data_IF_064199466950
#
_entry.id   IF_064199466950
#
_cell.length_a   1.000
_cell.length_b   1.000
_cell.length_c   1.000
_cell.angle_alpha   90.00
_cell.angle_beta   90.00
_cell.angle_gamma   90.00
#
_symmetry.space_group_name_H-M   'P 1'
#
loop_
_entity.id
_entity.type
_entity.pdbx_description
1 polymer ?
#
# COMPACT_ATOMS: atom_id res chain seq x y z
N UNK A 1 -0.65 -1.51 46.77
CA UNK A 1 -0.12 -1.92 45.80
C UNK A 1 -0.65 -0.91 44.86
N UNK A 2 0.60 -0.82 43.85
CA UNK A 2 0.21 -0.31 42.62
C UNK A 2 -0.71 -0.48 41.60
N UNK A 3 -2.15 -0.11 41.32
CA UNK A 3 -2.89 -1.14 40.03
C UNK A 3 -2.38 -1.58 38.88
N UNK A 4 -2.77 -2.68 38.80
CA UNK A 4 -1.79 -3.60 37.68
C UNK A 4 -2.94 -3.18 36.48
N UNK A 5 -1.93 -2.23 35.32
CA UNK A 5 -2.91 -2.34 34.15
C UNK A 5 -1.97 -3.24 32.47
N UNK A 6 -2.92 -3.69 32.07
CA UNK A 6 -2.84 -4.54 30.51
C UNK A 6 -3.52 -3.38 29.29
N UNK A 7 -2.51 -3.20 28.61
CA UNK A 7 -2.43 -2.07 27.23
C UNK A 7 -1.86 -2.95 26.08
N UNK A 8 -3.12 -2.80 25.11
CA UNK A 8 -3.14 -3.74 23.58
C UNK A 8 -3.07 -2.39 23.09
N UNK A 9 -2.03 -2.07 22.67
CA UNK A 9 -1.71 -1.11 21.01
C UNK A 9 -1.89 -2.17 19.83
N UNK A 10 -3.42 -2.04 19.01
CA UNK A 10 -3.82 -2.78 18.02
C UNK A 10 -3.39 -2.08 16.15
N UNK A 11 -2.80 -0.78 16.73
CA UNK A 11 -3.23 -0.30 15.52
C UNK A 11 -3.77 0.91 15.07
N UNK A 12 -4.84 0.51 14.03
CA UNK A 12 -4.37 -0.99 12.73
C UNK A 12 -3.21 -0.01 11.76
N UNK A 13 -2.90 -0.90 10.67
CA UNK A 13 -1.67 -0.47 10.26
C UNK A 13 -1.88 0.56 9.70
N UNK A 14 -0.37 1.39 9.43
CA UNK A 14 -0.50 2.68 9.04
C UNK A 14 -0.07 3.45 9.95
N UNK A 15 -0.43 3.41 10.73
CA UNK A 15 -0.86 4.32 12.11
C UNK A 15 0.62 4.64 12.92
N UNK A 16 1.87 4.48 12.23
CA UNK A 16 3.01 4.83 13.19
C UNK A 16 3.50 3.35 14.28
N UNK A 17 2.57 2.36 14.02
CA UNK A 17 2.88 0.95 14.88
C UNK A 17 4.34 0.86 15.04
N UNK A 18 4.98 0.65 13.76
CA UNK A 18 6.31 0.39 13.50
C UNK A 18 7.50 1.21 14.31
N UNK A 19 7.04 2.42 14.42
CA UNK A 19 7.80 3.55 14.77
C UNK A 19 7.79 3.07 16.37
N UNK A 20 6.60 3.18 17.38
CA UNK A 20 5.94 2.86 17.84
C UNK A 20 6.66 1.48 19.14
N UNK A 21 6.82 0.51 17.77
CA UNK A 21 7.51 -0.75 18.40
C UNK A 21 8.94 -0.62 18.73
N UNK A 22 9.82 -0.41 17.39
CA UNK A 22 11.13 -0.22 17.27
C UNK A 22 11.75 1.07 18.73
N UNK A 23 11.05 1.86 18.95
CA UNK A 23 10.96 2.79 20.51
C UNK A 23 11.15 1.75 21.28
N UNK A 24 9.38 1.08 21.78
CA UNK A 24 9.53 0.69 22.74
C UNK A 24 10.55 -0.86 22.93
N UNK A 25 10.72 -1.45 21.86
CA UNK A 25 12.29 -2.35 21.65
C UNK A 25 13.39 -2.14 21.88
N UNK A 26 13.80 -0.53 21.83
CA UNK A 26 15.65 -0.49 22.12
C UNK A 26 14.65 0.19 23.18
N UNK A 27 13.71 0.42 24.44
CA UNK A 27 13.85 1.20 25.30
C UNK A 27 13.08 0.33 26.73
N UNK A 28 13.77 -0.58 26.18
CA UNK A 28 12.94 -1.84 27.66
C UNK A 28 13.45 -1.42 28.65
N UNK A 29 14.80 -1.68 29.23
CA UNK A 29 15.38 -1.40 30.54
C UNK A 29 14.87 -0.22 31.02
N UNK A 30 14.47 1.34 30.37
CA UNK A 30 14.12 2.62 30.38
C UNK A 30 12.25 2.19 31.08
N UNK A 31 11.98 1.51 30.26
CA UNK A 31 10.19 1.40 30.42
C UNK A 31 10.24 0.59 31.61
N UNK A 32 11.04 -0.96 32.13
CA UNK A 32 10.81 -1.54 32.62
C UNK A 32 11.63 -0.79 34.23
N UNK A 33 12.25 -0.09 34.47
CA UNK A 33 12.56 1.13 35.59
C UNK A 33 11.48 2.25 35.98
N UNK A 34 10.46 2.56 35.00
CA UNK A 34 9.70 3.38 35.05
C UNK A 34 7.92 2.46 35.50
N UNK A 35 8.23 1.17 35.51
CA UNK A 35 7.67 -0.37 35.70
C UNK A 35 5.95 0.13 34.47
N UNK A 36 7.00 -0.22 33.45
CA UNK A 36 6.25 -1.03 31.95
C UNK A 36 6.54 -1.82 31.98
N UNK A 37 5.99 -3.06 31.61
CA UNK A 37 6.39 -4.28 31.48
C UNK A 37 6.25 -4.61 29.88
N UNK A 38 7.45 -4.22 28.64
CA UNK A 38 6.86 -4.78 27.53
C UNK A 38 7.94 -5.87 27.30
N UNK A 39 7.43 -7.19 26.29
CA UNK A 39 8.01 -8.14 26.22
C UNK A 39 8.98 -8.04 24.77
N UNK A 40 9.94 -8.73 24.80
CA UNK A 40 11.01 -8.53 23.70
C UNK A 40 10.42 -9.16 22.61
N UNK A 41 10.84 -9.05 21.07
CA UNK A 41 10.16 -9.59 20.62
C UNK A 41 11.16 -10.09 19.17
N UNK A 42 11.25 -10.49 18.07
CA UNK A 42 11.95 -10.77 16.95
C UNK A 42 11.74 -9.74 15.72
N UNK A 43 12.99 -9.20 15.31
CA UNK A 43 12.87 -8.65 14.00
C UNK A 43 13.14 -9.68 13.07
N UNK A 44 12.04 -9.59 11.64
CA UNK A 44 13.05 -10.50 10.47
C UNK A 44 14.07 -9.78 9.79
N UNK A 45 14.04 -10.75 8.73
CA UNK A 45 15.39 -10.28 8.24
C UNK A 45 15.62 -9.08 7.56
N UNK A 46 14.88 -8.40 7.26
CA UNK A 46 14.50 -6.42 7.13
C UNK A 46 14.30 -6.01 8.27
N UNK A 47 14.86 -5.87 8.98
CA UNK A 47 14.53 -5.32 10.73
C UNK A 47 12.83 -5.38 10.67
N UNK A 48 11.79 -6.01 10.23
CA UNK A 48 10.76 -5.52 10.49
C UNK A 48 10.14 -6.26 11.09
N UNK A 49 9.29 -5.64 12.50
CA UNK A 49 8.96 -6.00 13.67
C UNK A 49 7.28 -6.39 13.14
N UNK A 50 6.92 -7.73 13.71
CA UNK A 50 5.35 -8.10 14.07
C UNK A 50 5.03 -7.57 15.16
N UNK A 51 6.08 -7.16 15.85
CA UNK A 51 5.70 -6.72 17.49
C UNK A 51 5.60 -7.82 18.00
N UNK A 52 4.63 -7.74 19.21
CA UNK A 52 4.33 -8.61 20.24
C UNK A 52 3.57 -10.01 19.90
N UNK A 53 2.84 -9.74 18.62
CA UNK A 53 2.17 -11.08 17.96
C UNK A 53 2.24 -12.57 18.42
N UNK A 54 3.60 -12.65 18.51
CA UNK A 54 4.04 -14.04 18.87
C UNK A 54 3.94 -14.04 20.28
N UNK A 55 3.75 -13.07 20.93
CA UNK A 55 3.87 -13.45 22.49
C UNK A 55 2.76 -14.44 23.17
N UNK A 56 1.62 -13.96 22.44
CA UNK A 56 0.26 -14.78 22.81
C UNK A 56 -0.48 -15.71 21.24
N UNK A 57 0.33 -15.88 20.51
CA UNK A 57 -0.14 -16.62 19.26
C UNK A 57 0.93 -17.52 18.45
N UNK A 58 0.64 -18.72 17.98
CA UNK A 58 1.74 -19.56 17.70
C UNK A 58 1.64 -18.83 15.86
N UNK A 59 2.36 -19.50 15.41
CA UNK A 59 2.46 -19.35 13.71
C UNK A 59 2.21 -20.86 13.52
N UNK A 60 1.20 -21.35 12.68
CA UNK A 60 1.66 -22.35 11.51
C UNK A 60 2.24 -22.49 10.09
N UNK A 61 2.38 -23.53 9.96
CA UNK A 61 3.60 -23.71 8.26
C UNK A 61 2.96 -22.69 7.56
N UNK A 62 1.47 -22.38 7.49
CA UNK A 62 0.76 -21.72 6.42
C UNK A 62 1.15 -20.06 6.68
N UNK A 63 1.62 -19.72 8.30
CA UNK A 63 1.43 -18.06 8.42
C UNK A 63 0.52 -17.58 8.73
N UNK A 64 -0.06 -18.68 8.83
CA UNK A 64 -1.78 -17.99 10.06
C UNK A 64 -1.72 -18.05 11.31
N UNK A 65 -2.04 -17.07 11.80
CA UNK A 65 -1.86 -16.96 13.35
C UNK A 65 -2.82 -17.74 14.09
N UNK A 66 -2.44 -18.58 15.54
CA UNK A 66 -3.70 -19.20 16.56
C UNK A 66 -3.04 -18.93 17.55
N UNK A 67 -4.42 -18.38 18.51
CA UNK A 67 -4.26 -17.98 19.96
C UNK A 67 -3.44 -18.95 20.83
N UNK A 68 -2.26 -18.93 21.77
CA UNK A 68 -1.96 -19.85 22.63
C UNK A 68 -2.56 -18.99 24.11
N UNK A 69 -3.45 -19.83 24.51
CA UNK A 69 -4.01 -19.47 25.55
C UNK A 69 -2.98 -19.86 26.77
N UNK A 70 -2.18 -20.51 26.99
CA UNK A 70 -0.67 -21.06 27.78
C UNK A 70 0.24 -20.03 27.67
N UNK A 71 0.43 -19.09 26.85
CA UNK A 71 1.46 -18.24 26.70
C UNK A 71 0.86 -17.08 26.62
N UNK A 72 -0.42 -16.59 26.70
CA UNK A 72 -1.35 -15.67 27.44
C UNK A 72 -1.49 -15.78 28.72
N UNK A 73 -1.54 -16.72 30.02
CA UNK A 73 -1.32 -17.34 31.03
C UNK A 73 0.05 -16.84 31.67
N UNK A 74 0.92 -17.15 30.58
CA UNK A 74 2.40 -17.36 31.33
C UNK A 74 3.01 -15.67 31.41
N UNK A 75 2.68 -14.91 30.20
CA UNK A 75 3.09 -13.43 29.59
C UNK A 75 2.22 -13.24 30.96
N UNK A 76 1.02 -13.19 31.51
CA UNK A 76 0.41 -12.09 32.54
C UNK A 76 0.98 -13.01 33.92
N UNK A 77 0.68 -13.99 33.83
CA UNK A 77 1.70 -14.68 34.81
C UNK A 77 3.03 -14.45 35.50
N UNK A 78 4.11 -13.60 34.55
CA UNK A 78 5.37 -13.37 34.61
C UNK A 78 4.58 -11.34 35.37
N UNK A 79 3.96 -10.90 34.11
CA UNK A 79 3.50 -9.91 34.68
C UNK A 79 3.16 -9.40 36.15
N UNK A 80 2.02 -10.33 36.10
CA UNK A 80 1.28 -10.52 37.56
C UNK A 80 2.60 -10.27 38.79
N UNK A 81 3.99 -11.00 38.41
CA UNK A 81 4.66 -11.51 39.49
C UNK A 81 5.76 -10.07 39.60
N UNK A 82 5.81 -9.18 38.36
CA UNK A 82 6.52 -8.47 38.33
C UNK A 82 6.53 -7.18 39.08
N UNK A 83 7.27 -6.29 39.21
CA UNK A 83 6.90 -4.95 40.09
C UNK A 83 6.28 -3.67 38.88
N UNK A 84 6.29 -4.12 37.37
CA UNK A 84 5.59 -3.13 36.35
C UNK A 84 3.85 -3.31 37.13
N UNK A 85 3.52 -1.58 36.67
CA UNK A 85 2.11 -1.64 36.89
C UNK A 85 1.34 -2.02 35.96
N UNK A 86 2.46 -1.64 34.77
CA UNK A 86 1.67 -1.50 33.18
C UNK A 86 2.41 -2.93 32.31
N UNK A 87 1.65 -3.49 31.64
CA UNK A 87 1.91 -4.67 30.39
C UNK A 87 1.47 -3.65 29.50
N UNK A 88 2.22 -3.65 28.11
CA UNK A 88 2.13 -2.77 27.08
C UNK A 88 2.39 -4.04 25.85
N UNK A 89 1.74 -4.30 25.46
CA UNK A 89 2.11 -5.22 24.22
C UNK A 89 1.18 -4.48 22.47
N UNK A 90 1.97 -4.45 21.83
CA UNK A 90 1.79 -3.57 20.57
C UNK A 90 2.14 -4.29 19.63
N UNK A 91 0.89 -4.51 18.59
CA UNK A 91 0.84 -5.56 17.17
C UNK A 91 -0.05 -5.13 16.26
N UNK A 92 0.21 -4.55 15.42
CA UNK A 92 -0.85 -4.50 13.70
C UNK A 92 -2.01 -5.76 13.92
N UNK A 93 -1.44 -6.78 14.02
CA UNK A 93 -2.00 -8.46 13.94
C UNK A 93 -3.16 -8.41 14.80
N UNK A 94 -2.87 -7.40 16.40
CA UNK A 94 -4.02 -7.70 17.01
C UNK A 94 -5.27 -6.63 16.34
N UNK A 95 -5.30 -5.83 16.14
CA UNK A 95 -6.44 -5.46 14.97
C UNK A 95 -7.32 -6.32 14.53
N UNK A 96 -7.40 -7.67 13.77
CA UNK A 96 -8.31 -8.33 13.53
C UNK A 96 -8.08 -9.29 14.26
N UNK A 97 -7.71 -9.47 15.69
CA UNK A 97 -7.85 -10.46 16.67
C UNK A 97 -8.24 -10.37 18.16
N UNK A 98 -8.83 -8.59 18.35
CA UNK A 98 -8.93 -7.66 19.35
C UNK A 98 -10.33 -8.89 19.95
N UNK A 99 -11.22 -9.27 19.52
CA UNK A 99 -11.87 -10.18 20.08
C UNK A 99 -10.97 -11.37 20.62
N UNK A 100 -11.04 -12.16 19.61
CA UNK A 100 -10.19 -13.70 20.75
C UNK A 100 -9.14 -13.43 21.34
N UNK A 101 -8.43 -12.27 21.54
CA UNK A 101 -7.49 -12.05 22.68
C UNK A 101 -8.43 -11.45 24.15
N UNK A 102 -9.38 -10.73 23.72
CA UNK A 102 -10.38 -10.16 25.15
C UNK A 102 -11.21 -10.83 25.20
N UNK A 103 -11.06 -12.56 24.59
CA UNK A 103 -11.60 -13.49 24.93
C UNK A 103 -11.07 -14.44 25.98
N UNK A 104 -9.73 -14.47 25.83
CA UNK A 104 -8.85 -15.26 26.80
C UNK A 104 -9.24 -14.34 28.71
N UNK A 105 -8.90 -15.17 29.10
CA UNK A 105 -9.34 -15.02 30.87
C UNK A 105 -7.93 -13.74 31.05
N UNK A 106 -6.93 -13.95 31.06
CA UNK A 106 -6.24 -13.04 31.58
C UNK A 106 -5.82 -11.44 30.66
N UNK A 107 -6.97 -11.41 29.42
CA UNK A 107 -7.23 -10.12 28.54
C UNK A 107 -8.37 -9.72 29.34
N UNK A 108 -9.32 -9.95 30.00
CA UNK A 108 -11.13 -10.08 30.24
C UNK A 108 -10.64 -8.20 30.50
N UNK A 109 -9.59 -8.06 31.19
CA UNK A 109 -10.03 -6.72 31.18
C UNK A 109 -8.66 -5.26 30.93
N UNK A 110 -8.23 -5.72 29.72
CA UNK A 110 -7.55 -5.06 28.85
C UNK A 110 -7.98 -3.95 28.68
N UNK A 111 -7.13 -3.01 28.23
CA UNK A 111 -7.40 -1.45 27.53
C UNK A 111 -6.94 -1.54 26.11
N UNK A 112 -7.83 -1.68 25.08
CA UNK A 112 -7.65 -1.34 23.64
C UNK A 112 -6.75 0.26 23.45
N UNK A 113 -5.78 0.49 22.58
CA UNK A 113 -5.06 1.62 22.26
C UNK A 113 -5.25 1.72 20.85
N UNK A 114 -6.24 2.20 20.30
CA UNK A 114 -5.51 2.29 18.68
C UNK A 114 -5.57 3.73 18.12
N UNK A 115 -5.68 3.92 16.84
CA UNK A 115 -5.39 5.38 16.27
C UNK A 115 -6.07 5.71 15.19
N UNK A 116 -6.59 6.79 14.89
CA UNK A 116 -7.92 6.67 14.01
C UNK A 116 -6.85 7.81 13.26
N UNK A 117 -6.45 7.57 12.01
CA UNK A 117 -6.05 8.17 11.17
C UNK A 117 -6.88 8.57 9.84
N UNK A 118 -6.71 10.00 9.34
CA UNK A 118 -7.13 10.20 7.90
C UNK A 118 -7.11 9.13 6.85
N UNK A 119 -8.73 8.78 6.54
CA UNK A 119 -8.65 7.46 5.31
C UNK A 119 -8.05 8.05 4.01
N UNK A 120 -8.13 9.52 4.18
CA UNK A 120 -7.12 9.84 2.56
C UNK A 120 -5.67 9.84 2.73
N UNK A 121 -5.39 10.15 3.58
CA UNK A 121 -3.56 9.69 3.73
C UNK A 121 -3.53 7.78 4.01
N UNK A 122 -4.60 7.08 4.69
CA UNK A 122 -4.47 5.75 4.51
C UNK A 122 -4.59 4.96 3.23
N UNK A 123 -5.57 5.48 2.87
CA UNK A 123 -5.52 5.37 1.08
C UNK A 123 -4.12 5.29 0.58
N UNK A 124 -3.92 6.35 0.29
CA UNK A 124 -2.27 6.56 -0.44
C UNK A 124 -1.39 5.66 0.18
N UNK A 125 -1.28 5.57 1.77
CA UNK A 125 -0.22 5.00 2.25
C UNK A 125 -0.27 3.52 1.93
N UNK A 126 -1.56 2.78 1.95
CA UNK A 126 -1.77 1.56 1.55
C UNK A 126 -1.44 1.45 0.41
N UNK A 127 -1.66 2.61 -0.39
CA UNK A 127 -1.32 2.34 -2.17
C UNK A 127 0.17 2.42 -2.58
N UNK A 128 1.20 3.11 -1.93
CA UNK A 128 2.49 3.08 -1.46
C UNK A 128 2.87 1.81 -1.14
N UNK A 129 2.32 1.06 -0.05
CA UNK A 129 3.27 0.02 0.78
C UNK A 129 2.91 -1.16 -0.24
N UNK A 130 1.87 -1.10 -1.10
CA UNK A 130 1.23 -2.44 -2.19
C UNK A 130 2.26 -2.35 -2.96
N UNK A 131 2.09 -1.23 -3.67
CA UNK A 131 3.39 -0.62 -5.00
C UNK A 131 5.29 -1.27 -4.70
N UNK A 132 5.09 -0.90 -3.17
CA UNK A 132 6.65 -1.03 -2.64
C UNK A 132 6.59 -2.79 -2.35
N UNK A 133 5.84 -3.67 -1.62
CA UNK A 133 6.16 -4.84 -1.40
C UNK A 133 5.23 -6.09 -1.67
N UNK A 134 3.88 -5.46 -2.92
CA UNK A 134 3.03 -5.99 -3.41
C UNK A 134 2.60 -6.04 -4.30
N UNK A 135 3.68 -5.81 -5.43
CA UNK A 135 3.95 -5.76 -6.54
C UNK A 135 2.84 -5.13 -7.36
N UNK A 136 2.13 -4.42 -6.99
CA UNK A 136 0.81 -3.51 -7.56
C UNK A 136 1.52 -3.03 -8.55
N UNK A 137 1.16 -3.03 -9.98
CA UNK A 137 1.50 -1.83 -10.92
C UNK A 137 0.41 -1.45 -11.28
N UNK A 138 -1.53 -1.56 -10.62
CA UNK A 138 -2.22 -0.79 -11.83
C UNK A 138 -2.39 0.69 -10.69
N UNK A 139 -2.76 1.87 -11.61
CA UNK A 139 -3.44 2.88 -10.69
C UNK A 139 -4.00 2.40 -9.11
N UNK A 140 -3.99 3.65 -8.68
CA UNK A 140 -4.62 3.59 -7.32
C UNK A 140 -6.37 3.88 -7.61
N UNK A 141 -7.26 3.19 -7.15
CA UNK A 141 -8.60 2.82 -6.84
C UNK A 141 -8.84 2.98 -5.46
N UNK A 142 -9.49 3.92 -5.00
CA UNK A 142 -10.18 4.36 -4.23
C UNK A 142 -11.32 3.41 -3.87
N UNK A 143 -11.65 2.13 -2.55
CA UNK A 143 -12.69 2.02 -2.08
C UNK A 143 -13.64 2.62 -1.31
N UNK A 144 -13.51 3.19 -0.38
CA UNK A 144 -14.63 4.00 0.23
C UNK A 144 -14.15 5.22 0.48
N UNK A 145 -15.17 6.30 0.65
CA UNK A 145 -15.63 7.66 0.98
C UNK A 145 -15.18 8.17 2.22
N UNK A 146 -15.53 6.84 3.43
CA UNK A 146 -15.84 7.16 4.79
C UNK A 146 -14.49 6.84 5.39
N UNK A 147 -15.02 6.53 6.96
CA UNK A 147 -14.21 6.01 7.49
C UNK A 147 -14.34 4.17 8.07
N UNK A 148 -13.03 3.16 6.97
CA UNK A 148 -13.71 1.61 7.50
C UNK A 148 -13.31 1.48 9.10
N UNK A 149 -12.41 1.80 9.87
CA UNK A 149 -12.76 1.13 11.20
C UNK A 149 -13.26 1.93 12.24
N UNK A 150 -14.43 2.70 11.59
CA UNK A 150 -15.63 3.47 12.95
C UNK A 150 -16.14 1.84 13.42
N UNK A 151 -16.62 1.35 12.51
CA UNK A 151 -17.57 0.11 12.63
C UNK A 151 -17.13 -0.58 14.11
N UNK A 152 -15.28 -1.27 13.52
CA UNK A 152 -14.90 -2.38 14.23
C UNK A 152 -14.78 -1.80 15.85
N UNK A 153 -14.21 -0.17 15.64
CA UNK A 153 -14.21 0.27 17.23
C UNK A 153 -15.83 0.50 18.22
N UNK A 154 -16.67 0.94 17.12
CA UNK A 154 -18.02 1.24 17.63
C UNK A 154 -18.51 0.00 18.03
N UNK A 155 -18.28 -1.17 17.56
CA UNK A 155 -18.88 -2.67 18.11
C UNK A 155 -17.66 -2.82 19.45
N UNK A 156 -16.67 -2.94 19.40
CA UNK A 156 -15.66 -2.91 20.33
C UNK A 156 -16.37 -1.83 21.76
N UNK A 157 -16.71 -0.92 21.69
CA UNK A 157 -17.23 0.03 22.30
C UNK A 157 -18.25 -0.80 23.11
N UNK A 158 -19.06 -1.06 22.51
CA UNK A 158 -20.38 -1.36 23.05
C UNK A 158 -19.96 -2.61 23.47
N UNK A 159 -19.39 -3.67 23.19
CA UNK A 159 -18.38 -4.84 23.99
C UNK A 159 -18.13 -4.77 24.76
N UNK A 160 -17.10 -3.87 25.18
CA UNK A 160 -16.08 -4.05 26.51
C UNK A 160 -16.48 -2.33 27.11
N UNK A 161 -17.29 -1.82 26.62
CA UNK A 161 -16.95 -0.34 27.40
C UNK A 161 -16.30 0.65 26.78
N UNK A 162 -16.75 1.83 26.55
CA UNK A 162 -16.00 3.12 26.21
C UNK A 162 -14.35 3.94 27.37
N UNK A 163 -14.39 3.30 28.23
CA UNK A 163 -13.34 3.45 29.17
C UNK A 163 -11.94 2.48 28.89
N UNK A 164 -12.49 1.19 28.20
CA UNK A 164 -11.69 0.64 27.79
C UNK A 164 -11.30 0.81 26.23
N UNK A 165 -11.94 1.22 25.58
CA UNK A 165 -10.80 1.79 24.43
C UNK A 165 -10.93 2.73 24.13
N UNK A 166 -9.66 3.24 23.66
CA UNK A 166 -8.86 4.24 23.72
C UNK A 166 -8.52 4.59 22.29
N UNK A 167 -9.66 5.68 21.89
CA UNK A 167 -8.96 6.36 20.45
C UNK A 167 -7.87 7.47 20.31
N UNK A 168 -7.36 7.83 19.91
CA UNK A 168 -6.24 8.44 19.18
C UNK A 168 -6.47 9.24 18.01
N UNK A 169 -6.25 10.23 17.88
CA UNK A 169 -5.98 10.62 16.49
C UNK A 169 -4.37 10.79 16.30
N UNK A 170 -4.09 10.28 15.00
CA UNK A 170 -2.96 9.84 14.26
C UNK A 170 -2.54 11.19 13.04
N UNK A 171 -2.27 12.20 13.81
CA UNK A 171 -2.11 13.45 13.05
C UNK A 171 -1.03 14.23 14.44
N UNK A 172 0.08 14.56 13.56
CA UNK A 172 1.16 15.11 14.24
C UNK A 172 0.84 16.03 15.36
N UNK A 173 -0.08 17.60 14.79
CA UNK A 173 -0.44 18.48 15.69
C UNK A 173 -1.45 18.07 16.58
N UNK A 174 -1.97 16.45 16.74
CA UNK A 174 -3.02 16.22 17.90
C UNK A 174 -1.70 15.40 18.91
N UNK A 175 -0.65 14.56 18.63
CA UNK A 175 0.53 13.66 19.66
C UNK A 175 1.05 14.90 20.13
N UNK A 176 1.15 13.79 21.87
CA UNK A 176 1.60 15.01 22.74
C UNK A 176 2.82 15.19 22.62
N UNK A 177 3.27 16.75 22.55
CA UNK A 177 4.15 17.28 21.98
C UNK A 177 4.91 16.66 20.57
N UNK A 178 3.97 16.86 19.83
CA UNK A 178 4.19 16.42 18.30
C UNK A 178 4.66 14.88 18.20
N UNK A 179 4.55 14.17 19.06
CA UNK A 179 5.43 12.53 18.82
C UNK A 179 4.64 11.66 19.46
N UNK A 180 3.97 10.51 18.58
CA UNK A 180 3.37 9.56 18.71
C UNK A 180 4.11 8.59 19.46
N UNK A 181 5.29 8.35 20.46
CA UNK A 181 6.08 7.75 21.21
C UNK A 181 5.13 8.69 22.39
N UNK A 182 5.59 9.85 22.45
CA UNK A 182 5.00 10.32 24.07
C UNK A 182 3.67 10.49 24.26
N UNK A 183 2.90 10.54 23.44
CA UNK A 183 1.23 10.33 22.61
C UNK A 183 1.47 8.63 23.73
N UNK A 184 2.11 7.81 23.59
CA UNK A 184 1.56 6.39 23.78
C UNK A 184 1.66 6.50 25.22
N UNK A 185 3.25 7.00 25.04
CA UNK A 185 3.84 6.82 26.75
C UNK A 185 2.97 7.61 28.23
N UNK A 186 2.36 8.58 27.34
CA UNK A 186 1.30 9.45 28.39
C UNK A 186 0.03 8.87 28.42
N UNK A 187 -0.80 8.02 27.46
CA UNK A 187 -1.88 7.04 26.85
C UNK A 187 -1.33 6.31 28.39
N UNK A 188 -0.51 5.22 28.24
CA UNK A 188 -0.17 4.25 29.54
C UNK A 188 0.09 5.11 31.07
N UNK A 189 -0.09 5.93 30.92
CA UNK A 189 0.39 7.18 32.66
C UNK A 189 1.20 7.05 32.79
N UNK A 190 2.59 7.07 31.99
CA UNK A 190 3.85 7.64 32.27
C UNK A 190 3.83 8.85 32.75
N UNK A 191 4.06 9.71 33.52
CA UNK A 191 4.57 11.04 33.66
C UNK A 191 6.12 11.32 33.76
N UNK A 192 6.92 10.78 33.58
CA UNK A 192 8.58 11.05 32.95
C UNK A 192 8.46 10.32 31.95
N UNK A 193 8.80 11.27 31.18
CA UNK A 193 9.26 11.03 29.31
C UNK A 193 10.60 11.52 29.22
N UNK A 194 11.22 10.30 28.13
CA UNK A 194 12.25 10.72 27.71
C UNK A 194 12.59 11.78 26.64
N UNK A 195 13.51 11.83 26.79
CA UNK A 195 13.70 12.56 25.37
C UNK A 195 13.76 11.85 23.91
N UNK A 196 13.03 12.14 23.53
CA UNK A 196 13.23 11.58 21.79
C UNK A 196 13.48 12.25 20.67
N UNK A 197 14.20 11.36 20.35
CA UNK A 197 15.20 12.52 18.76
C UNK A 197 13.81 11.66 18.00
N UNK A 198 12.61 12.67 16.96
CA UNK A 198 12.27 12.33 15.79
C UNK A 198 13.32 11.87 14.72
N UNK A 199 13.59 10.71 14.38
CA UNK A 199 14.36 10.41 13.17
C UNK A 199 13.20 10.69 12.09
N UNK A 200 12.76 11.24 11.47
CA UNK A 200 12.13 11.34 10.29
C UNK A 200 12.31 10.30 9.26
N UNK A 201 11.94 8.92 9.25
CA UNK A 201 12.83 7.89 8.43
C UNK A 201 11.12 8.01 7.66
N UNK A 202 11.80 8.85 5.86
CA UNK A 202 10.77 9.09 5.09
C UNK A 202 10.18 7.86 4.58
N UNK A 203 9.33 6.84 5.16
CA UNK A 203 8.83 5.72 4.75
C UNK A 203 8.03 6.05 3.27
N UNK A 204 7.95 6.64 2.79
CA UNK A 204 6.84 6.85 1.49
C UNK A 204 7.94 7.62 0.69
N UNK A 205 7.81 7.00 -0.53
CA UNK A 205 8.38 7.63 -2.27
C UNK A 205 8.27 8.58 -2.39
N UNK A 206 8.87 9.23 -2.71
CA UNK A 206 8.57 10.78 -3.77
C UNK A 206 7.84 9.86 -5.15
N UNK A 207 7.20 10.59 -5.63
CA UNK A 207 5.92 10.13 -6.82
C UNK A 207 6.97 9.65 -7.93
N UNK A 208 7.76 10.26 -8.31
CA UNK A 208 8.59 9.95 -9.31
C UNK A 208 8.89 8.43 -9.15
N UNK A 209 9.66 8.02 -7.92
CA UNK A 209 10.01 6.79 -7.72
C UNK A 209 9.09 5.85 -7.23
N UNK A 210 8.25 6.30 -7.00
CA UNK A 210 6.36 5.58 -6.33
C UNK A 210 5.79 5.03 -8.15
N UNK A 211 6.13 5.71 -9.08
CA UNK A 211 5.13 5.43 -10.65
C UNK A 211 6.41 4.77 -11.06
N UNK A 212 8.11 4.82 -11.18
CA UNK A 212 8.72 4.25 -11.21
C UNK A 212 8.66 2.42 -10.86
N UNK A 213 8.84 2.24 -9.75
CA UNK A 213 8.38 1.04 -8.94
C UNK A 213 7.05 0.30 -9.45
N UNK A 214 6.00 1.56 -9.11
CA UNK A 214 4.76 0.59 -10.16
C UNK A 214 4.78 0.61 -11.64
N UNK A 215 5.40 0.87 -12.63
CA UNK A 215 5.76 0.65 -13.50
C UNK A 215 6.45 -0.52 -14.06
N UNK A 216 7.45 -0.63 -12.97
CA UNK A 216 8.64 -1.96 -13.01
C UNK A 216 7.85 -2.77 -13.00
N UNK A 217 7.01 -3.03 -11.71
CA UNK A 217 6.21 -4.36 -11.19
C UNK A 217 5.10 -4.83 -12.26
N UNK A 218 4.91 -4.52 -13.54
CA UNK A 218 4.50 -5.18 -14.22
C UNK A 218 5.30 -6.11 -15.14
N UNK A 219 6.61 -6.32 -14.55
CA UNK A 219 7.96 -7.02 -14.98
C UNK A 219 7.97 -8.10 -14.30
N UNK A 220 8.80 -9.34 -14.40
CA UNK A 220 9.17 -10.32 -13.37
C UNK A 220 10.47 -9.84 -12.48
N UNK A 221 10.56 -9.24 -11.57
CA UNK A 221 11.00 -8.41 -11.27
C UNK A 221 11.33 -8.89 -9.42
N UNK A 222 10.99 -10.39 -9.14
CA UNK A 222 10.99 -10.44 -7.66
C UNK A 222 12.18 -10.65 -7.33
N UNK A 223 13.09 -10.88 -8.06
CA UNK A 223 14.66 -11.59 -7.88
C UNK A 223 15.14 -10.16 -6.99
N UNK A 224 14.84 -8.86 -7.49
CA UNK A 224 15.81 -7.51 -7.42
C UNK A 224 14.56 -6.22 -7.07
N UNK A 225 13.64 -7.24 -6.18
CA UNK A 225 12.39 -6.16 -5.51
C UNK A 225 13.19 -5.39 -4.03
N UNK A 226 13.61 -6.69 -3.52
CA UNK A 226 14.27 -5.86 -2.24
C UNK A 226 15.37 -4.84 -2.43
N UNK A 227 16.49 -4.92 -3.30
CA UNK A 227 17.22 -4.06 -4.08
C UNK A 227 16.48 -2.73 -4.21
N UNK A 228 16.08 -3.03 -5.26
CA UNK A 228 15.53 -1.54 -6.03
C UNK A 228 14.38 -1.26 -5.11
N UNK A 229 13.67 -1.36 -4.48
CA UNK A 229 13.21 -0.83 -3.35
C UNK A 229 13.81 -0.22 -2.50
N UNK A 230 15.26 -0.62 -1.81
CA UNK A 230 15.63 -0.10 -0.42
C UNK A 230 16.52 1.13 -1.66
N UNK A 231 17.27 0.63 -2.71
CA UNK A 231 17.49 1.88 -3.67
C UNK A 231 16.77 3.24 -3.99
N UNK A 232 15.45 3.07 -4.07
CA UNK A 232 14.28 3.87 -4.71
C UNK A 232 13.95 4.62 -3.52
N UNK A 233 14.03 4.35 -2.02
CA UNK A 233 13.94 5.12 -0.61
C UNK A 233 14.67 5.95 -0.83
N UNK A 234 16.03 5.68 -1.00
CA UNK A 234 16.71 6.96 -0.98
C UNK A 234 16.81 7.93 -1.99
N UNK A 235 15.23 7.90 -3.07
CA UNK A 235 15.54 8.99 -4.09
C UNK A 235 15.01 10.19 -3.38
N UNK A 236 15.40 11.21 -3.62
CA UNK A 236 14.97 12.49 -2.75
C UNK A 236 14.93 13.72 -4.23
N UNK A 237 14.98 13.65 -5.17
CA UNK A 237 14.99 14.80 -6.14
C UNK A 237 13.78 14.69 -6.59
N UNK A 238 13.06 14.52 -6.27
CA UNK A 238 11.40 14.00 -6.49
C UNK A 238 10.43 14.77 -5.80
N UNK A 239 9.08 15.10 -6.51
CA UNK A 239 7.97 15.48 -5.52
C UNK A 239 7.72 14.47 -4.10
N UNK A 240 7.89 15.44 -2.96
CA UNK A 240 7.30 14.90 -2.11
C UNK A 240 5.87 14.94 -0.98
N UNK A 241 5.19 16.40 -1.88
CA UNK A 241 4.05 16.88 -1.73
C UNK A 241 3.18 16.37 -2.36
N UNK A 242 2.54 15.43 -2.63
CA UNK A 242 1.19 15.24 -4.17
C UNK A 242 0.06 14.21 -3.48
N UNK A 243 -0.97 14.40 -4.53
CA UNK A 243 -1.74 13.49 -4.15
C UNK A 243 -2.21 12.20 -5.21
N UNK A 244 -2.50 11.20 -5.35
CA UNK A 244 -3.27 10.72 -6.42
C UNK A 244 -4.74 10.20 -6.39
N UNK A 245 -5.34 10.84 -5.57
CA UNK A 245 -6.70 11.37 -5.37
C UNK A 245 -6.94 12.40 -5.95
N UNK A 246 -7.91 12.95 -6.89
CA UNK A 246 -8.46 13.64 -7.50
C UNK A 246 -9.60 14.54 -6.54
N UNK A 247 -9.95 15.62 -7.22
CA UNK A 247 -10.65 16.62 -6.13
C UNK A 247 -11.67 16.21 -5.88
N UNK A 248 -12.70 15.51 -6.56
CA UNK A 248 -14.05 15.18 -6.69
C UNK A 248 -14.01 14.33 -5.47
N UNK A 249 -13.47 13.40 -5.62
CA UNK A 249 -12.79 11.84 -4.45
C UNK A 249 -12.56 12.60 -3.43
N UNK A 250 -12.01 13.36 -3.20
CA UNK A 250 -11.16 14.05 -1.86
C UNK A 250 -12.40 14.66 -1.39
N UNK A 251 -13.32 15.99 -2.06
CA UNK A 251 -14.22 16.98 -1.29
C UNK A 251 -15.52 15.66 -0.51
N UNK A 252 -15.98 15.02 -2.01
CA UNK A 252 -17.21 13.59 -1.44
C UNK A 252 -16.49 13.24 0.09
N UNK A 253 -15.33 12.22 -0.13
CA UNK A 253 -14.77 11.65 0.90
C UNK A 253 -14.63 12.63 2.30
N UNK A 254 -14.29 14.28 2.07
CA UNK A 254 -13.97 14.54 3.33
C UNK A 254 -15.10 15.11 3.97
N UNK A 255 -16.25 15.10 3.33
CA UNK A 255 -17.64 15.23 3.60
C UNK A 255 -18.19 14.20 4.29
N UNK A 256 -17.92 13.06 4.20
CA UNK A 256 -18.78 11.75 4.33
C UNK A 256 -18.15 11.49 5.74
N UNK A 257 -16.27 11.75 5.77
CA UNK A 257 -15.67 11.32 6.74
C UNK A 257 -15.59 12.06 7.87
N UNK A 258 -15.99 13.56 8.12
CA UNK A 258 -16.39 14.22 8.67
C UNK A 258 -18.04 14.07 9.62
N UNK A 259 -18.74 14.03 8.61
CA UNK A 259 -20.42 13.27 8.85
C UNK A 259 -20.05 11.76 9.89
N UNK A 260 -19.03 10.88 9.32
CA UNK A 260 -19.39 9.32 10.11
C UNK A 260 -18.44 9.95 11.33
N UNK A 261 -17.29 10.54 11.95
CA UNK A 261 -16.65 10.84 13.13
C UNK A 261 -17.26 12.19 14.15
N UNK A 262 -17.73 12.40 13.24
CA UNK A 262 -19.07 13.37 14.14
C UNK A 262 -19.88 12.45 14.79
N UNK A 263 -20.87 11.42 13.77
CA UNK A 263 -22.16 10.70 14.31
C UNK A 263 -21.36 9.73 15.33
N UNK A 264 -20.19 9.45 15.05
CA UNK A 264 -19.54 8.18 16.28
C UNK A 264 -19.02 9.40 17.43
N UNK A 265 -18.71 10.10 17.12
CA UNK A 265 -18.22 10.94 18.33
C UNK A 265 -19.79 11.15 19.26
N UNK A 266 -20.40 11.67 18.84
CA UNK A 266 -21.47 11.98 19.74
C UNK A 266 -22.81 10.32 20.27
N UNK A 267 -22.72 10.05 19.12
CA UNK A 267 -22.76 8.39 19.96
C UNK A 267 -22.36 7.17 21.13
N UNK A 268 -20.68 8.11 21.11
CA UNK A 268 -20.21 6.92 21.99
C UNK A 268 -19.81 8.44 23.32
N UNK A 269 -19.69 9.79 23.51
CA UNK A 269 -19.59 11.15 23.81
C UNK A 269 -17.70 10.90 23.88
N UNK A 270 -17.25 10.95 22.80
CA UNK A 270 -15.85 11.34 22.65
C UNK A 270 -15.24 12.57 22.47
N UNK A 271 -15.35 13.46 23.26
CA UNK A 271 -15.30 14.96 22.78
C UNK A 271 -13.63 15.49 22.70
N UNK A 272 -12.79 14.22 23.42
CA UNK A 272 -11.28 14.38 23.07
C UNK A 272 -11.29 14.33 21.32
N UNK A 273 -12.14 13.78 20.44
CA UNK A 273 -11.89 13.92 19.13
C UNK A 273 -12.31 15.09 17.98
N UNK A 274 -12.76 15.77 19.22
CA UNK A 274 -13.35 17.37 18.14
C UNK A 274 -12.55 17.83 17.60
N UNK A 275 -11.03 18.59 18.19
CA UNK A 275 -9.99 18.21 17.33
C UNK A 275 -9.43 17.74 16.07
N UNK A 276 -9.84 16.72 16.31
CA UNK A 276 -9.53 15.71 14.98
C UNK A 276 -10.52 16.19 13.62
N UNK A 277 -11.94 16.22 14.18
CA UNK A 277 -12.97 16.16 13.18
C UNK A 277 -12.50 17.61 12.73
N UNK A 278 -12.02 18.58 13.57
CA UNK A 278 -11.90 19.71 12.86
C UNK A 278 -10.92 20.31 11.79
N UNK A 279 -9.49 18.76 12.03
CA UNK A 279 -8.65 19.00 10.90
C UNK A 279 -8.94 18.15 9.30
N UNK A 280 -9.78 17.25 9.71
CA UNK A 280 -10.53 16.77 8.62
C UNK A 280 -11.23 17.81 7.64
N UNK A 281 -11.90 18.65 8.06
CA UNK A 281 -12.60 19.84 7.41
C UNK A 281 -11.47 20.56 6.59
N UNK A 282 -10.09 20.96 7.05
CA UNK A 282 -9.02 21.38 6.36
C UNK A 282 -8.99 20.48 5.22
N UNK A 283 -9.41 21.12 3.76
CA UNK A 283 -8.45 20.72 2.23
C UNK A 283 -7.14 20.47 2.37
N UNK A 284 -7.04 19.02 2.18
CA UNK A 284 -5.45 18.64 2.35
C UNK A 284 -4.61 19.88 1.64
N UNK A 285 -3.47 20.13 1.95
CA UNK A 285 -2.75 21.08 0.93
C UNK A 285 -1.93 20.59 0.17
N UNK A 286 -2.33 19.23 -0.25
CA UNK A 286 -1.62 18.27 -1.48
C UNK A 286 -1.46 19.46 -2.83
N UNK A 287 -0.17 19.76 -3.14
CA UNK A 287 -0.47 21.33 -4.48
C UNK A 287 -0.16 20.46 -5.41
N UNK A 288 -0.30 19.44 -5.75
CA UNK A 288 -0.56 18.77 -6.90
C UNK A 288 -0.81 17.44 -6.95
N UNK A 289 -2.16 17.52 -7.60
CA UNK A 289 -2.71 15.80 -8.19
C UNK A 289 -1.71 15.36 -9.33
N UNK A 290 -1.56 14.06 -9.37
CA UNK A 290 -1.09 13.44 -10.26
C UNK A 290 -1.69 12.09 -10.37
N UNK A 291 -1.99 12.05 -12.42
CA UNK A 291 -2.49 11.23 -12.65
C UNK A 291 -2.29 9.90 -12.69
N UNK A 292 -0.98 9.41 -12.33
CA UNK A 292 -0.10 8.28 -12.28
C UNK A 292 0.20 8.48 -13.69
N UNK A 293 0.63 9.38 -14.81
CA UNK A 293 1.53 9.70 -15.82
C UNK A 293 2.90 10.24 -15.38
N UNK A 294 3.65 9.44 -15.76
CA UNK A 294 5.29 9.97 -15.69
C UNK A 294 5.26 10.61 -16.65
N UNK A 295 6.28 11.82 -16.99
CA UNK A 295 6.90 12.25 -18.34
C UNK A 295 8.33 11.40 -18.39
N UNK A 296 8.51 11.83 -19.97
CA UNK A 296 10.21 11.34 -20.28
C UNK A 296 11.33 11.79 -19.25
N UNK A 297 10.82 12.92 -18.85
CA UNK A 297 12.45 13.27 -17.97
C UNK A 297 12.07 12.89 -16.96
N UNK A 298 11.19 12.74 -15.83
CA UNK A 298 11.06 11.61 -14.89
C UNK A 298 10.95 10.54 -14.29
N UNK A 299 10.90 9.89 -15.60
CA UNK A 299 11.25 8.75 -15.69
C UNK A 299 12.86 8.61 -15.77
N UNK A 300 13.55 8.67 -16.84
CA UNK A 300 15.13 9.33 -16.91
C UNK A 300 15.68 9.67 -15.79
N UNK A 301 15.22 10.62 -14.70
CA UNK A 301 15.64 10.93 -13.44
C UNK A 301 16.05 10.28 -12.47
N UNK A 302 15.10 9.38 -12.63
CA UNK A 302 14.41 7.88 -11.72
C UNK A 302 15.38 6.75 -12.19
N UNK A 303 15.15 6.64 -13.49
CA UNK A 303 16.36 5.38 -14.01
C UNK A 303 18.11 5.90 -13.82
N UNK A 304 18.35 6.82 -13.81
CA UNK A 304 19.83 7.95 -14.53
C UNK A 304 19.97 7.99 -12.87
N UNK A 305 19.51 7.98 -11.59
CA UNK A 305 19.29 7.81 -10.47
C UNK A 305 20.21 6.59 -9.72
N UNK A 306 19.19 5.38 -10.65
CA UNK A 306 19.56 3.92 -10.29
C UNK A 306 20.53 3.24 -11.02
N UNK A 307 20.80 3.76 -11.86
CA UNK A 307 22.41 3.68 -12.72
C UNK A 307 23.40 4.13 -12.00
N UNK A 308 23.25 5.27 -11.55
CA UNK A 308 24.49 5.67 -10.86
C UNK A 308 24.76 5.29 -9.12
N UNK A 309 23.54 4.86 -8.78
CA UNK A 309 23.60 4.42 -7.17
C UNK A 309 24.00 2.75 -7.40
N UNK A 310 23.16 2.12 -8.39
CA UNK A 310 23.04 0.89 -8.32
C UNK A 310 23.23 0.26 -9.59
N UNK A 311 24.56 0.25 -10.11
CA UNK A 311 24.72 0.26 -11.79
C UNK A 311 24.45 -1.21 -12.45
N UNK A 312 25.09 -2.64 -11.45
CA UNK A 312 24.22 -3.96 -11.62
C UNK A 312 22.78 -4.04 -11.74
N UNK A 313 22.01 -3.07 -10.46
CA UNK A 313 20.58 -3.49 -10.41
C UNK A 313 20.06 -2.84 -11.86
N UNK A 314 20.64 -1.45 -11.84
CA UNK A 314 20.11 -1.12 -13.37
C UNK A 314 20.34 -1.67 -14.69
N UNK A 315 21.25 -2.62 -14.92
CA UNK A 315 21.50 -3.14 -15.67
C UNK A 315 20.59 -4.94 -15.88
N UNK A 316 20.39 -5.18 -14.56
CA UNK A 316 19.32 -6.39 -14.50
C UNK A 316 17.99 -5.75 -14.98
N UNK A 317 17.28 -4.87 -14.71
CA UNK A 317 16.36 -4.09 -14.91
C UNK A 317 16.37 -3.68 -16.91
N UNK A 318 17.42 -3.56 -17.00
CA UNK A 318 16.94 -2.96 -18.46
C UNK A 318 16.97 -4.71 -18.87
N UNK A 319 17.96 -5.52 -18.38
CA UNK A 319 18.02 -7.32 -19.36
C UNK A 319 16.09 -7.63 -18.88
N UNK A 320 15.25 -7.65 -18.15
CA UNK A 320 14.32 -7.95 -17.21
C UNK A 320 12.94 -7.58 -18.56
N UNK A 321 13.60 -5.74 -18.85
CA UNK A 321 12.61 -5.01 -20.30
C UNK A 321 12.75 -5.66 -21.37
N UNK A 322 14.06 -5.90 -21.96
CA UNK A 322 14.67 -6.29 -23.02
C UNK A 322 13.86 -7.96 -23.34
N UNK A 323 13.60 -8.50 -22.48
CA UNK A 323 12.85 -9.46 -22.71
C UNK A 323 11.27 -9.92 -22.67
N UNK A 324 10.64 -8.57 -22.11
CA UNK A 324 9.38 -8.30 -22.06
C UNK A 324 8.80 -7.27 -23.12
N UNK A 325 9.37 -6.63 -24.13
CA UNK A 325 9.57 -5.75 -24.86
C UNK A 325 7.52 -5.48 -25.47
N UNK A 326 7.23 -6.92 -25.47
CA UNK A 326 5.98 -6.77 -25.75
C UNK A 326 5.03 -6.56 -24.32
N UNK A 327 5.33 -6.15 -23.38
CA UNK A 327 4.35 -5.95 -22.61
C UNK A 327 3.19 -4.94 -22.64
N UNK A 328 2.20 -4.56 -22.41
CA UNK A 328 1.52 -3.59 -22.21
C UNK A 328 1.87 -2.45 -20.79
N UNK A 329 2.31 -1.48 -20.94
CA UNK A 329 2.29 -0.13 -20.04
C UNK A 329 1.51 0.85 -20.00
N UNK A 330 0.87 1.30 -18.95
CA UNK A 330 -0.11 2.72 -19.27
C UNK A 330 0.48 3.51 -18.89
N UNK A 331 1.82 3.64 -19.35
CA UNK A 331 2.77 4.91 -19.60
C UNK A 331 3.61 4.86 -20.51
N UNK A 332 3.02 5.67 -21.76
CA UNK A 332 3.38 5.41 -23.11
C UNK A 332 5.14 6.21 -22.96
N UNK A 333 5.82 7.40 -21.75
CA UNK A 333 6.62 8.04 -22.06
C UNK A 333 7.92 7.33 -21.46
N UNK A 334 7.66 5.76 -20.81
CA UNK A 334 8.35 4.84 -20.49
C UNK A 334 8.73 4.03 -21.49
N UNK A 335 8.35 3.59 -22.86
CA UNK A 335 8.60 2.34 -24.34
C UNK A 335 9.20 4.16 -24.86
N UNK A 336 9.13 5.85 -25.04
CA UNK A 336 10.04 6.50 -25.01
C UNK A 336 11.15 6.44 -24.39
N UNK A 337 11.26 6.43 -23.35
CA UNK A 337 12.86 6.85 -22.60
C UNK A 337 13.58 5.09 -22.79
N UNK A 338 12.68 4.26 -23.10
CA UNK A 338 13.64 2.93 -23.35
C UNK A 338 14.20 2.35 -24.75
N UNK A 339 13.30 3.20 -25.75
CA UNK A 339 13.25 3.42 -27.16
C UNK A 339 14.97 4.66 -26.91
N UNK A 340 15.27 5.59 -26.68
CA UNK A 340 16.35 6.49 -26.32
C UNK A 340 17.61 5.67 -25.94
N UNK A 341 17.22 4.29 -25.10
CA UNK A 341 18.64 3.59 -24.84
C UNK A 341 19.03 2.62 -26.28
N UNK A 342 18.47 2.98 -26.94
CA UNK A 342 18.38 2.20 -28.61
C UNK A 342 19.74 2.99 -29.37
N UNK A 343 18.46 4.35 -29.50
CA UNK A 343 19.09 4.84 -30.87
C UNK A 343 20.10 5.71 -30.30
N UNK A 344 20.26 6.40 -28.52
CA UNK A 344 20.46 7.55 -28.28
C UNK A 344 22.45 6.74 -27.78
N UNK A 345 22.86 6.07 -28.29
CA UNK A 345 24.47 5.45 -28.19
C UNK A 345 24.81 6.23 -29.47
N UNK A 346 24.85 7.98 -30.10
CA UNK A 346 25.91 8.62 -30.38
C UNK A 346 26.53 9.37 -30.16
N UNK A 347 27.98 8.96 -29.84
CA UNK A 347 29.19 9.53 -29.95
C UNK A 347 29.80 10.44 -28.54
N UNK A 348 29.28 9.87 -27.39
CA UNK A 348 29.70 10.39 -26.40
C UNK A 348 30.69 9.55 -24.55
N UNK A 349 30.16 8.07 -25.15
CA UNK A 349 30.74 7.45 -23.54
C UNK A 349 30.86 6.04 -24.11
N UNK A 350 32.10 5.91 -24.76
CA UNK A 350 33.14 4.50 -24.90
C UNK A 350 33.56 4.20 -23.86
N UNK A 351 32.09 3.59 -22.93
CA UNK A 351 32.96 2.56 -22.06
C UNK A 351 32.43 0.80 -21.96
N UNK A 352 33.16 0.14 -22.20
CA UNK A 352 32.74 -0.74 -22.67
C UNK A 352 31.74 -2.04 -22.21
N UNK A 353 31.42 -1.21 -20.86
CA UNK A 353 30.30 -1.67 -19.93
C UNK A 353 28.66 -2.79 -20.41
N UNK A 354 28.52 -1.86 -21.79
CA UNK A 354 26.97 -1.77 -22.69
C UNK A 354 27.20 -2.84 -23.64
N UNK A 355 27.85 -3.73 -23.93
CA UNK A 355 28.20 -4.81 -25.25
C UNK A 355 27.02 -5.66 -25.17
N UNK A 356 26.48 -6.49 -24.20
CA UNK A 356 25.29 -7.38 -24.41
C UNK A 356 24.55 -6.98 -24.28
N UNK A 357 24.45 -5.73 -23.49
CA UNK A 357 22.93 -5.05 -23.15
C UNK A 357 22.47 -4.28 -24.39
N UNK A 358 23.55 -3.61 -25.56
CA UNK A 358 23.39 -3.10 -26.69
C UNK A 358 22.84 -4.23 -27.75
N UNK A 359 23.12 -5.32 -27.39
CA UNK A 359 22.64 -6.68 -28.40
C UNK A 359 20.79 -6.92 -27.76
N UNK A 360 20.94 -6.86 -26.88
CA UNK A 360 18.97 -7.17 -26.20
C UNK A 360 18.36 -5.75 -26.28
N UNK A 361 18.69 -4.45 -26.41
CA UNK A 361 17.94 -3.43 -26.28
C UNK A 361 17.43 -3.36 -28.12
N UNK A 362 18.16 -3.96 -29.13
CA UNK A 362 17.81 -4.33 -29.96
C UNK A 362 16.40 -4.52 -30.29
N UNK A 363 15.89 -5.15 -29.45
CA UNK A 363 14.49 -5.57 -29.75
C UNK A 363 13.23 -4.38 -29.25
N UNK A 364 12.72 -3.97 -30.66
CA UNK A 364 12.42 -2.59 -30.23
C UNK A 364 10.74 -3.41 -29.56
N UNK A 365 10.01 -2.35 -28.81
CA UNK A 365 8.86 -2.25 -27.87
C UNK A 365 7.56 -2.47 -28.94
N UNK A 366 7.33 -3.62 -28.90
CA UNK A 366 5.93 -4.29 -29.76
C UNK A 366 5.00 -3.72 -28.98
N UNK A 367 5.06 -3.49 -27.62
CA UNK A 367 4.10 -2.60 -26.68
C UNK A 367 3.59 -1.55 -27.34
N UNK A 368 4.20 -0.88 -27.74
CA UNK A 368 4.12 0.95 -28.38
C UNK A 368 2.93 0.77 -30.30
N UNK A 369 3.14 -0.90 -30.09
CA UNK A 369 2.04 -0.61 -31.64
C UNK A 369 0.49 -1.42 -31.49
N UNK A 370 0.37 -0.06 -30.42
CA UNK A 370 -1.62 -0.25 -30.84
C UNK A 370 -1.72 0.35 -32.08
N UNK A 371 -0.90 0.60 -33.28
CA UNK A 371 -0.89 0.41 -34.53
C UNK A 371 -0.07 -0.45 -34.92
N UNK A 372 -0.96 -1.41 -35.87
CA UNK A 372 -0.42 -2.78 -36.92
C UNK A 372 1.11 -2.44 -37.28
N UNK A 373 1.88 -3.25 -37.56
CA UNK A 373 2.90 -3.47 -38.93
C UNK A 373 2.00 -3.40 -39.96
N UNK A 374 2.43 -2.22 -40.96
CA UNK A 374 2.21 -1.56 -42.26
C UNK A 374 1.42 -3.67 -42.76
N UNK A 375 0.23 -3.73 -42.78
CA UNK A 375 -0.02 -5.09 -42.89
C UNK A 375 -0.99 -5.59 -42.35
N UNK A 376 -1.79 -4.73 -40.70
CA UNK A 376 -2.94 -5.91 -40.34
C UNK A 376 -4.09 -4.72 -40.10
N UNK A 377 -5.07 -5.56 -40.46
CA UNK A 377 -6.99 -4.72 -40.80
C UNK A 377 -6.89 -4.40 -38.83
N UNK A 378 -7.38 -3.31 -39.16
CA UNK A 378 -8.20 -2.59 -37.88
C UNK A 378 -8.65 -3.82 -36.59
N UNK A 379 -7.94 -3.08 -35.10
CA UNK A 379 -8.02 -4.16 -34.07
C UNK A 379 -9.91 -4.73 -34.41
N UNK A 380 -10.44 -3.79 -34.48
CA UNK A 380 -12.35 -4.55 -35.06
C UNK A 380 -12.35 -3.46 -35.45
N UNK A 381 -13.90 -3.69 -36.64
CA UNK A 381 -14.69 -2.74 -36.99
C UNK A 381 -15.11 -2.06 -36.28
N UNK A 382 -14.43 -0.34 -36.05
CA UNK A 382 -15.50 0.00 -34.47
C UNK A 382 -17.09 -0.26 -34.91
N UNK A 383 -17.42 -0.21 -35.76
CA UNK A 383 -19.01 0.19 -35.79
C UNK A 383 -19.87 -1.71 -35.82
N UNK A 384 -19.05 -2.31 -35.95
CA UNK A 384 -19.56 -3.43 -35.50
C UNK A 384 -19.37 -3.85 -34.15
N UNK A 385 -18.20 -3.79 -33.47
CA UNK A 385 -17.99 -3.77 -32.23
C UNK A 385 -19.65 -3.38 -31.45
N UNK A 386 -19.32 -1.85 -31.82
CA UNK A 386 -20.30 -0.97 -30.94
C UNK A 386 -21.86 -1.71 -31.14
N UNK A 387 -22.22 -1.97 -32.47
CA UNK A 387 -23.66 -3.02 -32.79
C UNK A 387 -23.72 -4.24 -31.65
N UNK A 388 -22.28 -4.81 -31.74
CA UNK A 388 -22.03 -5.80 -30.99
C UNK A 388 -22.83 -5.52 -29.19
N UNK A 389 -21.58 -4.67 -28.49
CA UNK A 389 -22.08 -4.56 -27.85
C UNK A 389 -23.54 -3.64 -27.26
N UNK A 390 -24.12 -3.13 -28.15
CA UNK A 390 -25.32 -2.93 -27.91
C UNK A 390 -26.80 -3.78 -27.94
N UNK A 391 -26.36 -4.67 -28.96
CA UNK A 391 -27.41 -6.43 -28.92
C UNK A 391 -27.07 -6.95 -27.86
N UNK A 392 -25.96 -7.31 -26.97
CA UNK A 392 -25.79 -7.95 -25.82
C UNK A 392 -26.36 -6.95 -24.73
N UNK A 393 -25.92 -5.83 -24.53
CA UNK A 393 -27.23 -4.80 -23.75
C UNK A 393 -28.11 -5.33 -23.71
N UNK A 394 -28.88 -5.04 -25.06
CA UNK A 394 -30.43 -5.40 -25.38
C UNK A 394 -30.21 -6.52 -24.78
N UNK A 395 -29.98 -7.63 -25.29
CA UNK A 395 -30.40 -8.98 -25.06
C UNK A 395 -30.53 -9.42 -23.55
N UNK A 396 -29.48 -9.09 -22.78
CA UNK A 396 -29.21 -9.55 -21.45
C UNK A 396 -30.26 -8.47 -20.47
N UNK A 397 -30.72 -7.30 -21.16
CA UNK A 397 -31.44 -6.71 -20.56
C UNK A 397 -30.83 -5.51 -19.82
N UNK A 398 -29.33 -5.53 -19.70
CA UNK A 398 -28.43 -4.26 -19.67
C UNK A 398 -29.26 -3.10 -19.44
N UNK A 399 -28.84 -2.03 -18.37
CA UNK A 399 -29.09 -0.94 -18.32
C UNK A 399 -28.41 0.12 -19.49
N UNK A 400 -29.14 0.93 -19.88
CA UNK A 400 -28.52 1.74 -21.05
C UNK A 400 -27.38 2.71 -20.85
N UNK A 401 -27.41 2.64 -19.75
CA UNK A 401 -26.49 3.29 -19.15
C UNK A 401 -25.00 2.43 -18.74
N UNK A 402 -25.44 1.63 -18.62
CA UNK A 402 -24.36 0.95 -18.81
C UNK A 402 -22.89 1.32 -19.53
N UNK A 403 -21.42 1.32 -18.69
CA UNK A 403 -20.60 1.39 -19.88
C UNK A 403 -20.22 0.40 -21.14
N UNK A 404 -19.71 0.79 -21.74
CA UNK A 404 -19.54 -0.28 -23.12
C UNK A 404 -17.91 -1.10 -22.47
N UNK A 405 -17.50 -0.58 -21.86
CA UNK A 405 -15.75 -1.08 -21.72
C UNK A 405 -16.11 -2.03 -20.50
N UNK A 406 -17.22 -2.12 -19.45
CA UNK A 406 -17.56 -3.21 -18.80
C UNK A 406 -18.33 -4.30 -19.81
N UNK A 407 -18.94 -4.40 -20.59
CA UNK A 407 -19.52 -5.48 -21.64
C UNK A 407 -18.22 -6.07 -22.22
N UNK A 408 -17.18 -5.65 -22.49
CA UNK A 408 -15.86 -5.59 -22.80
C UNK A 408 -15.29 -5.94 -22.21
N UNK A 409 -15.11 -5.78 -20.93
CA UNK A 409 -14.08 -6.48 -20.14
C UNK A 409 -14.63 -7.71 -19.53
N UNK A 410 -15.88 -8.08 -18.87
CA UNK A 410 -17.08 -9.47 -19.06
C UNK A 410 -16.54 -10.28 -20.25
N UNK A 411 -16.84 -9.81 -21.76
CA UNK A 411 -16.60 -10.61 -22.65
C UNK A 411 -14.56 -11.33 -22.88
N UNK A 412 -14.20 -10.48 -22.65
CA UNK A 412 -12.60 -10.58 -22.45
C UNK A 412 -11.90 -11.58 -21.85
N UNK A 413 -12.77 -11.42 -20.04
CA UNK A 413 -12.55 -12.27 -19.27
C UNK A 413 -13.47 -13.53 -19.28
N UNK A 414 -14.31 -14.09 -19.74
CA UNK A 414 -15.15 -15.13 -20.21
C UNK A 414 -14.04 -15.60 -21.55
N UNK A 415 -13.82 -15.04 -22.35
CA UNK A 415 -12.69 -15.50 -23.39
C UNK A 415 -11.18 -16.09 -23.04
N UNK A 416 -11.07 -15.08 -22.33
CA UNK A 416 -10.02 -15.87 -21.34
C UNK A 416 -9.87 -17.06 -20.79
N UNK A 417 -11.05 -17.33 -19.80
CA UNK A 417 -11.32 -18.31 -18.94
C UNK A 417 -11.43 -19.66 -19.74
N UNK A 418 -11.61 -19.45 -21.02
CA UNK A 418 -12.40 -20.49 -22.36
C UNK A 418 -10.76 -20.64 -23.07
N UNK A 419 -9.45 -19.79 -23.11
CA UNK A 419 -8.42 -20.30 -23.44
C UNK A 419 -8.33 -19.66 -24.95
N UNK A 420 -9.52 -18.83 -24.83
CA UNK A 420 -9.34 -18.08 -26.06
C UNK A 420 -8.59 -16.66 -26.10
N UNK A 421 -7.21 -17.03 -26.21
CA UNK A 421 -6.62 -16.17 -25.48
C UNK A 421 -6.47 -14.45 -26.61
N UNK A 422 -5.89 -14.89 -27.78
CA UNK A 422 -6.08 -13.96 -29.06
C UNK A 422 -6.73 -13.02 -28.80
N UNK A 423 -8.33 -13.48 -28.74
CA UNK A 423 -9.31 -12.94 -28.70
C UNK A 423 -9.75 -11.63 -26.88
N UNK A 424 -9.48 -12.42 -26.11
CA UNK A 424 -9.28 -12.21 -25.14
C UNK A 424 -8.39 -11.11 -24.95
N UNK A 425 -7.05 -10.64 -25.31
CA UNK A 425 -5.74 -10.17 -25.71
C UNK A 425 -6.36 -8.73 -26.52
N UNK A 426 -7.23 -9.03 -27.84
CA UNK A 426 -7.84 -7.67 -28.56
C UNK A 426 -9.07 -7.08 -27.83
N UNK A 427 -9.69 -7.52 -27.17
CA UNK A 427 -10.95 -6.92 -26.59
C UNK A 427 -10.18 -6.32 -24.90
N UNK A 428 -9.07 -6.47 -24.72
CA UNK A 428 -8.61 -5.90 -23.99
C UNK A 428 -7.75 -4.63 -24.60
N UNK A 429 -6.97 -4.63 -25.08
CA UNK A 429 -6.71 -3.71 -26.17
C UNK A 429 -7.49 -2.34 -26.39
N UNK A 430 -8.75 -3.24 -27.06
CA UNK A 430 -9.83 -2.33 -27.06
C UNK A 430 -10.45 -1.25 -25.99
N UNK A 431 -10.53 -2.22 -24.70
CA UNK A 431 -10.83 -1.32 -23.25
C UNK A 431 -10.16 -0.31 -22.89
N UNK A 432 -8.94 -1.01 -23.01
CA UNK A 432 -7.46 -0.18 -22.92
C UNK A 432 -7.53 1.39 -24.20
N UNK A 433 -7.17 0.95 -25.22
CA UNK A 433 -7.47 2.27 -26.30
C UNK A 433 -8.42 3.54 -25.63
N UNK A 434 -9.49 2.90 -25.00
CA UNK A 434 -10.35 4.28 -24.60
C UNK A 434 -10.64 4.02 -23.13
N UNK A 435 -10.01 3.53 -22.03
CA UNK A 435 -10.22 3.38 -20.89
C UNK A 435 -8.45 2.66 -20.54
N UNK A 436 -7.36 3.82 -20.86
CA UNK A 436 -6.01 3.10 -20.97
C UNK A 436 -5.32 2.58 -19.09
N UNK A 437 -6.54 3.35 -18.35
CA UNK A 437 -6.24 3.46 -17.02
C UNK A 437 -7.43 1.99 -15.95
N UNK A 438 -8.13 1.20 -17.26
CA UNK A 438 -8.73 0.24 -16.70
C UNK A 438 -8.20 -0.88 -16.09
N UNK A 439 -8.21 -1.14 -14.69
CA UNK A 439 -7.87 -1.93 -13.86
C UNK A 439 -7.89 -3.47 -14.32
N UNK A 440 -8.87 -3.75 -14.65
CA UNK A 440 -9.23 -5.21 -14.78
C UNK A 440 -8.62 -5.55 -15.74
N UNK A 441 -8.63 -4.61 -17.09
CA UNK A 441 -7.73 -4.82 -18.17
C UNK A 441 -6.10 -4.91 -18.45
N UNK A 442 -5.72 -4.17 -17.17
CA UNK A 442 -4.62 -4.18 -17.10
C UNK A 442 -3.92 -5.39 -16.34
N UNK A 443 -4.69 -5.49 -15.54
CA UNK A 443 -4.48 -7.00 -14.51
C UNK A 443 -4.34 -8.26 -15.63
N UNK A 444 -4.80 -8.30 -16.74
CA UNK A 444 -4.72 -9.35 -17.25
C UNK A 444 -3.98 -9.31 -19.15
N UNK A 445 -3.46 -8.79 -19.16
CA UNK A 445 -3.15 -8.29 -20.36
C UNK A 445 -1.64 -8.40 -20.74
N UNK A 446 -0.72 -8.81 -19.73
CA UNK A 446 0.48 -8.86 -19.59
C UNK A 446 0.70 -10.35 -19.63
N UNK A 447 -0.51 -10.89 -18.73
CA UNK A 447 -0.50 -12.53 -18.29
C UNK A 447 -0.74 -13.11 -19.33
N UNK A 448 -1.94 -12.50 -20.30
CA UNK A 448 -2.40 -13.00 -21.52
C UNK A 448 -1.03 -13.41 -22.71
N UNK A 449 -0.19 -12.13 -22.58
CA UNK A 449 1.03 -11.62 -23.57
C UNK A 449 1.72 -13.47 -23.42
N UNK A 450 1.75 -13.05 -21.69
CA UNK A 450 2.84 -14.21 -21.71
C UNK A 450 2.61 -16.02 -22.03
N UNK A 451 1.59 -16.37 -21.55
CA UNK A 451 0.69 -17.49 -22.25
C UNK A 451 0.84 -17.69 -23.67
N UNK A 452 0.25 -16.26 -24.32
CA UNK A 452 0.34 -16.49 -26.53
C UNK A 452 2.02 -17.03 -26.13
N UNK A 453 3.00 -16.21 -25.85
CA UNK A 453 4.48 -16.67 -26.06
C UNK A 453 4.33 -18.16 -25.88
N UNK A 454 3.89 -18.83 -24.17
CA UNK A 454 4.89 -20.24 -24.20
C UNK A 454 3.85 -21.02 -25.01
N UNK A 455 2.33 -20.87 -25.94
CA UNK A 455 1.94 -21.67 -27.38
C UNK A 455 2.59 -21.67 -28.22
N UNK A 456 3.65 -20.52 -28.49
CA UNK A 456 4.25 -20.37 -29.52
C UNK A 456 5.63 -21.24 -29.96
N UNK A 457 5.87 -21.66 -28.34
CA UNK A 457 7.65 -22.04 -28.13
C UNK A 457 7.41 -23.89 -28.25
#
# INVERSE_FOLDING_TARGET
MKTKNIYLHVGPGKTGTSAIQAWLQHNQDWLKKNGVMYPSHALDVNEVSSGNVLEIFDRDSRGTEHINAKKCEQLVAKFMKSDSHTLLLSSEWFYIHINTILEQAPFKGAKVIAYLRDPIELIESNYNQSVKRHGVFTPIAPLYHGFPSLGVFGNLIQDIGKDRVILKPYHKDLFHSGSIILDILTTIGLSTLPKVEEKRINSSYQLEALEFKRILNNFPIDKIQNQLDRTLQQFSDGTSDYTLLNKHFETTSRVQMHKDLSSFRDKFDLPYLDPFISKLQTVSSKSAYNQQALGFESIQKVASFVQKKEPKLYQDILGIISENTDFYIDNPSFWEWYKTLSSGVSAQQKTSRFSWVKEKIKREPQAVLLEGEQGSEALFDEKKLAWSVQNVKQRLNLPPQMRDERVLVSHALFAMEHGQLKFAEQLFLQVLSTTPKNHSALKNINSIRVKLREQQK
#
